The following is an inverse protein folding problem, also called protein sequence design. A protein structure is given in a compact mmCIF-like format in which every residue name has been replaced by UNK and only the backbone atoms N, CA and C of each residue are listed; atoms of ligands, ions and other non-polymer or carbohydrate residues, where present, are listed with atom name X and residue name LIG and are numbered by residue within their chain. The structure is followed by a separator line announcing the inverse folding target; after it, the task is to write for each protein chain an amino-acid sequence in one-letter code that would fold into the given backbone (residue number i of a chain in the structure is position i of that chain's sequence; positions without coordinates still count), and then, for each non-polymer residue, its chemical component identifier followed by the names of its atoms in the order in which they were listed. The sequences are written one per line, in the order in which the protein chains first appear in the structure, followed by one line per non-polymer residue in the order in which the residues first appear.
data_IF_628686762024
#
_entry.id   IF_628686762024
#
_cell.length_a   1.000
_cell.length_b   1.000
_cell.length_c   1.000
_cell.angle_alpha   90.00
_cell.angle_beta   90.00
_cell.angle_gamma   90.00
#
_symmetry.space_group_name_H-M   'P 1'
#
loop_
_entity.id
_entity.type
_entity.pdbx_description
1 polymer ?
#
# COMPACT_ATOMS: atom_id res chain seq x y z
N UNK A 1 -21.04 -12.88 1.99
CA UNK A 1 -20.81 -11.71 3.27
C UNK A 1 -21.83 -10.82 3.48
N UNK A 2 -21.79 -10.33 4.83
CA UNK A 2 -22.74 -9.80 5.45
C UNK A 2 -22.19 -8.15 4.98
N UNK A 3 -23.19 -7.57 5.63
CA UNK A 3 -23.27 -5.91 4.81
C UNK A 3 -22.21 -4.66 5.45
N UNK A 4 -21.77 -5.58 6.81
CA UNK A 4 -20.70 -4.80 7.30
C UNK A 4 -19.32 -4.99 6.47
N UNK A 5 -18.93 -6.31 5.94
CA UNK A 5 -17.51 -6.40 5.19
C UNK A 5 -17.46 -6.30 3.89
N UNK A 6 -19.35 -5.66 3.66
CA UNK A 6 -19.08 -4.65 2.09
C UNK A 6 -18.65 -3.67 2.31
N UNK A 7 -18.82 -2.78 3.58
CA UNK A 7 -18.49 -1.52 3.71
C UNK A 7 -17.49 -1.57 3.89
N UNK A 8 -16.59 -2.26 4.68
CA UNK A 8 -15.13 -2.72 5.08
C UNK A 8 -14.54 -2.56 3.18
N UNK A 9 -14.84 -3.65 2.76
CA UNK A 9 -14.30 -3.75 1.35
C UNK A 9 -14.03 -2.08 0.56
N UNK A 10 -15.48 -1.61 0.36
CA UNK A 10 -15.41 -0.69 -0.64
C UNK A 10 -15.08 0.40 0.06
N UNK A 11 -14.77 1.08 1.68
CA UNK A 11 -13.37 1.84 2.06
C UNK A 11 -12.53 1.35 1.74
N UNK A 12 -11.83 0.32 1.71
CA UNK A 12 -10.44 -0.28 1.64
C UNK A 12 -9.96 -0.11 0.23
N UNK A 13 -10.92 -0.37 -0.60
CA UNK A 13 -10.82 -0.07 -2.06
C UNK A 13 -10.37 1.44 -2.58
N UNK A 14 -11.34 2.38 -1.83
CA UNK A 14 -11.11 3.62 -2.04
C UNK A 14 -10.02 4.40 -1.17
N UNK A 15 -9.52 3.90 0.06
CA UNK A 15 -8.25 4.13 0.47
C UNK A 15 -7.41 3.33 -0.60
N UNK A 16 -7.14 2.93 -1.21
CA UNK A 16 -6.05 2.06 -2.03
C UNK A 16 -5.78 3.34 -2.97
N UNK A 17 -7.18 3.93 -3.86
CA UNK A 17 -6.45 5.20 -4.51
C UNK A 17 -6.38 6.46 -4.32
N UNK A 18 -6.14 6.84 -3.08
CA UNK A 18 -5.61 7.72 -2.29
C UNK A 18 -4.43 6.90 -1.99
N UNK A 19 -3.75 5.90 -1.57
CA UNK A 19 -2.57 5.70 -0.99
C UNK A 19 -1.81 5.91 -2.61
N UNK A 20 -2.37 5.16 -3.61
CA UNK A 20 -1.58 5.87 -5.07
C UNK A 20 -1.42 7.11 -5.65
N UNK A 21 -1.77 7.83 -5.37
CA UNK A 21 -2.42 9.35 -5.54
C UNK A 21 -1.16 9.73 -4.60
N UNK A 22 -0.78 9.33 -3.07
CA UNK A 22 0.35 9.69 -2.17
C UNK A 22 1.69 9.22 -2.70
N UNK A 23 1.79 7.88 -3.46
CA UNK A 23 2.63 7.21 -3.56
C UNK A 23 3.46 8.19 -4.78
N UNK A 24 2.50 8.26 -6.04
CA UNK A 24 2.90 9.42 -7.18
C UNK A 24 3.29 10.64 -6.66
N UNK A 25 2.38 11.43 -5.57
CA UNK A 25 3.13 12.89 -4.88
C UNK A 25 4.65 12.31 -4.48
N UNK A 26 4.52 11.37 -3.83
CA UNK A 26 6.21 11.19 -2.69
C UNK A 26 6.95 11.11 -4.33
N UNK A 27 6.82 10.20 -5.19
CA UNK A 27 7.78 9.85 -6.10
C UNK A 27 8.02 10.93 -6.99
N UNK A 28 7.03 12.03 -7.20
CA UNK A 28 7.12 13.31 -8.00
C UNK A 28 8.09 14.29 -7.12
N UNK A 29 8.10 14.43 -5.57
CA UNK A 29 8.97 15.26 -4.86
C UNK A 29 10.24 14.76 -4.47
N UNK A 30 10.67 13.61 -5.15
CA UNK A 30 11.53 12.51 -4.58
C UNK A 30 12.45 13.03 -5.70
N UNK A 31 11.72 13.06 -7.31
CA UNK A 31 12.58 13.61 -8.68
C UNK A 31 13.40 15.06 -7.94
N UNK A 32 12.18 15.91 -7.26
CA UNK A 32 12.47 16.85 -6.88
C UNK A 32 13.65 17.41 -6.15
N UNK A 33 14.16 16.40 -5.73
CA UNK A 33 14.92 16.36 -4.41
C UNK A 33 14.90 16.73 -3.36
N UNK A 34 13.28 16.95 -3.02
CA UNK A 34 12.32 16.77 -1.90
C UNK A 34 12.41 16.25 -0.68
N UNK A 35 13.04 15.43 -0.51
CA UNK A 35 13.00 14.40 0.07
C UNK A 35 12.40 14.31 1.84
N UNK A 36 12.56 15.36 2.21
CA UNK A 36 11.38 15.50 3.85
C UNK A 36 10.49 15.86 3.44
N UNK A 37 9.85 16.43 2.41
CA UNK A 37 8.69 16.92 2.02
C UNK A 37 7.52 16.08 1.65
N UNK A 38 8.02 14.22 1.77
CA UNK A 38 7.63 13.42 1.53
C UNK A 38 7.34 12.48 2.73
N UNK A 39 8.14 12.88 3.50
CA UNK A 39 8.06 11.85 5.05
C UNK A 39 6.93 12.07 5.53
N UNK A 40 5.96 12.72 5.92
CA UNK A 40 4.76 12.85 6.48
C UNK A 40 3.63 12.10 5.63
N UNK A 41 3.48 12.01 4.11
CA UNK A 41 3.07 11.21 3.47
C UNK A 41 3.37 9.54 3.28
N UNK A 42 4.58 9.45 3.45
CA UNK A 42 5.36 8.40 3.84
C UNK A 42 4.59 7.44 4.53
N UNK A 43 4.56 8.21 5.64
CA UNK A 43 4.11 7.92 7.07
C UNK A 43 2.43 7.67 7.58
N UNK A 44 2.04 8.44 6.78
CA UNK A 44 0.17 8.01 6.23
C UNK A 44 -0.30 7.34 5.40
N UNK A 45 0.98 6.71 4.19
CA UNK A 45 0.69 5.46 3.66
C UNK A 45 0.72 4.72 4.37
N UNK A 46 2.33 4.33 4.98
CA UNK A 46 2.56 3.18 6.19
C UNK A 46 0.96 2.82 6.93
N UNK A 47 0.47 4.08 7.79
CA UNK A 47 -0.74 3.87 8.30
C UNK A 47 -1.57 3.20 7.97
N UNK A 48 -2.06 3.74 6.50
CA UNK A 48 -2.97 3.29 5.77
C UNK A 48 -2.91 2.04 5.26
N UNK A 49 -1.92 1.53 4.71
CA UNK A 49 -1.49 -0.35 4.46
C UNK A 49 -1.56 -0.94 5.85
N UNK A 50 -1.29 -0.58 7.01
CA UNK A 50 -1.41 -1.62 7.96
C UNK A 50 -3.46 -1.50 8.37
N UNK A 51 -3.71 0.13 8.04
CA UNK A 51 -5.17 0.04 8.40
C UNK A 51 -6.10 -1.22 7.33
N UNK A 52 -6.30 -1.08 6.22
CA UNK A 52 -6.06 -1.66 5.34
C UNK A 52 -6.09 -3.31 5.74
N UNK A 53 -5.11 -3.55 5.97
CA UNK A 53 -4.17 -4.98 6.20
C UNK A 53 -5.18 -5.36 7.63
N UNK A 54 -5.24 -4.97 8.42
CA UNK A 54 -5.83 -5.18 9.71
C UNK A 54 -7.69 -5.22 9.31
N UNK A 55 -8.34 -4.73 8.65
CA UNK A 55 -9.29 -4.30 8.15
C UNK A 55 -10.07 -5.69 7.55
N UNK A 56 -9.38 -6.09 5.94
CA UNK A 56 -9.57 -6.84 5.12
C UNK A 56 -9.08 -8.70 6.00
N UNK A 57 -8.05 -8.98 6.81
CA UNK A 57 -7.85 -9.95 6.93
C UNK A 57 -8.63 -10.43 7.46
N UNK A 58 -9.94 -10.45 8.50
CA UNK A 58 -10.60 -11.50 8.96
C UNK A 58 -11.45 -11.96 7.76
N UNK A 59 -11.72 -11.13 6.64
CA UNK A 59 -12.19 -11.21 5.26
C UNK A 59 -11.47 -12.24 4.52
N UNK A 60 -10.43 -12.11 4.28
CA UNK A 60 -9.86 -12.75 3.51
C UNK A 60 -9.25 -14.43 4.10
N UNK A 61 -9.06 -14.37 5.08
CA UNK A 61 -9.14 -15.84 5.80
C UNK A 61 -10.57 -16.81 5.41
N UNK A 62 -11.58 -16.23 5.20
CA UNK A 62 -13.13 -17.10 4.74
C UNK A 62 -12.89 -17.28 3.44
N UNK A 63 -12.17 -16.71 1.83
CA UNK A 63 -11.82 -16.74 0.71
C UNK A 63 -11.03 -18.12 0.80
N UNK A 64 -10.92 -18.48 0.00
CA UNK A 64 -10.47 -20.10 -0.44
C UNK A 64 -8.92 -19.68 -1.44
N UNK A 65 -8.18 -19.57 -1.32
CA UNK A 65 -6.83 -19.40 -2.15
C UNK A 65 -6.59 -17.98 -2.70
N UNK A 66 -5.43 -17.29 -1.69
CA UNK A 66 -5.05 -16.22 -2.48
C UNK A 66 -3.56 -15.80 -2.49
N UNK A 67 -3.10 -15.34 -3.07
CA UNK A 67 -1.64 -15.02 -2.97
C UNK A 67 -1.15 -13.66 -2.23
N UNK A 68 -2.38 -13.18 -1.69
CA UNK A 68 -2.76 -11.93 -1.00
C UNK A 68 -1.58 -11.96 0.55
N UNK A 69 -1.54 -13.23 1.14
CA UNK A 69 -0.06 -13.15 2.32
C UNK A 69 1.40 -12.78 1.81
N UNK A 70 1.54 -13.43 0.97
CA UNK A 70 2.81 -13.02 0.18
C UNK A 70 3.08 -11.71 -0.43
N UNK A 71 2.18 -11.19 -1.46
CA UNK A 71 2.35 -9.73 -1.64
C UNK A 71 2.63 -8.41 -0.87
N UNK A 72 1.48 -8.86 0.40
CA UNK A 72 1.71 -8.07 1.55
C UNK A 72 2.47 -8.21 2.52
N UNK A 73 3.61 -9.30 2.47
CA UNK A 73 4.72 -9.17 3.50
C UNK A 73 5.86 -8.24 2.17
N UNK A 74 5.82 -9.00 1.19
CA UNK A 74 6.52 -8.33 0.00
C UNK A 74 6.65 -6.33 -0.03
N UNK A 75 5.24 -5.76 0.13
CA UNK A 75 4.78 -4.52 0.22
C UNK A 75 5.50 -4.02 1.77
N UNK A 76 4.84 -4.37 2.81
CA UNK A 76 5.61 -4.37 3.99
C UNK A 76 7.16 -4.45 3.92
N UNK A 77 8.18 -5.07 3.39
CA UNK A 77 9.55 -5.41 3.02
C UNK A 77 9.36 -4.23 2.93
N UNK A 78 9.02 -3.42 1.60
CA UNK A 78 9.11 -2.12 0.63
C UNK A 78 9.50 -1.39 1.48
N UNK A 79 8.33 -1.20 2.13
CA UNK A 79 8.23 0.44 2.94
C UNK A 79 8.81 -0.23 4.20
N UNK A 80 9.15 -1.15 4.55
CA UNK A 80 10.70 -0.63 6.10
C UNK A 80 12.35 -0.51 5.14
N UNK A 81 12.38 -1.03 3.89
CA UNK A 81 12.99 -0.19 3.17
C UNK A 81 13.15 0.83 2.65
N UNK A 82 12.16 1.77 2.47
CA UNK A 82 12.33 3.30 2.35
C UNK A 82 12.38 3.92 3.73
N UNK A 83 11.49 3.17 4.68
CA UNK A 83 11.87 3.57 6.22
C UNK A 83 12.65 3.97 6.42
N UNK A 84 13.83 2.91 6.23
CA UNK A 84 14.94 2.74 6.85
C UNK A 84 15.74 3.44 6.27
N UNK A 85 16.25 3.76 4.64
CA UNK A 85 16.32 4.60 4.48
C UNK A 85 16.58 6.50 4.90
N UNK A 86 15.23 6.31 4.52
CA UNK A 86 15.15 8.06 5.21
C UNK A 86 16.02 7.91 6.67
N UNK A 87 15.58 7.31 7.40
CA UNK A 87 15.97 7.06 9.06
C UNK A 87 17.85 6.99 8.94
N UNK A 88 18.35 5.93 7.84
CA UNK A 88 19.90 5.87 8.03
C UNK A 88 20.50 7.07 7.32
N UNK A 89 20.15 7.46 6.14
CA UNK A 89 21.18 8.00 4.88
C UNK A 89 20.38 8.92 4.08
N UNK A 90 19.60 9.70 5.29
CA UNK A 90 18.11 10.89 4.64
C UNK A 90 17.97 10.63 3.48
N UNK A 91 17.45 9.47 2.75
CA UNK A 91 16.89 9.50 1.61
C UNK A 91 17.58 9.30 0.58
N UNK A 92 19.03 9.60 0.49
CA UNK A 92 19.86 9.07 -0.49
C UNK A 92 19.64 8.36 -1.95
N UNK A 93 19.49 7.62 -1.36
CA UNK A 93 18.71 6.40 -2.08
C UNK A 93 17.13 6.19 -2.78
N UNK A 94 16.55 7.06 -2.47
CA UNK A 94 14.94 7.03 -2.04
C UNK A 94 14.14 7.02 -3.41
N UNK A 95 14.92 7.31 -4.42
CA UNK A 95 14.05 7.52 -5.69
C UNK A 95 14.54 6.36 -6.30
N UNK A 96 15.66 6.03 -6.19
CA UNK A 96 15.82 4.18 -6.82
C UNK A 96 14.71 3.21 -6.37
N UNK A 97 14.96 3.52 -4.60
CA UNK A 97 14.02 2.36 -4.05
C UNK A 97 12.48 2.25 -4.17
N UNK A 98 12.45 3.86 -4.56
CA UNK A 98 10.84 4.00 -4.95
C UNK A 98 10.28 3.75 -5.92
N UNK A 99 11.29 3.56 -7.09
CA UNK A 99 11.15 3.16 -8.75
C UNK A 99 11.02 1.74 -8.82
N UNK A 100 11.88 1.33 -8.40
CA UNK A 100 12.25 -0.30 -8.02
C UNK A 100 12.08 -1.24 -7.19
N UNK A 101 11.36 -0.44 -6.29
CA UNK A 101 11.13 -1.54 -5.34
C UNK A 101 9.66 -1.14 -4.20
N UNK A 102 9.28 0.12 -4.26
CA UNK A 102 8.16 0.01 -3.11
C UNK A 102 6.83 0.72 -4.60
N UNK A 103 7.28 0.82 -5.25
CA UNK A 103 5.80 1.19 -6.37
C UNK A 103 5.83 0.17 -7.33
N UNK A 104 6.56 -0.84 -7.50
CA UNK A 104 6.00 -2.23 -8.08
C UNK A 104 5.72 -3.02 -6.81
N UNK A 105 6.33 -3.03 -5.55
CA UNK A 105 5.58 -4.05 -4.21
C UNK A 105 4.19 -3.36 -4.45
N UNK A 106 3.61 -1.75 -4.06
CA UNK A 106 2.73 -1.80 -4.46
C UNK A 106 1.92 -1.94 -5.07
N UNK A 107 1.82 -1.40 -6.14
CA UNK A 107 0.96 -1.88 -7.95
C UNK A 107 0.21 -3.68 -7.64
N UNK A 108 1.76 -4.34 -7.53
CA UNK A 108 0.73 -5.95 -7.26
C UNK A 108 0.28 -6.10 -6.18
N UNK A 109 0.17 -5.61 -5.03
CA UNK A 109 -0.78 -5.86 -3.92
C UNK A 109 -2.04 -4.99 -4.24
N UNK A 110 -2.10 -3.93 -4.42
CA UNK A 110 -3.27 -3.09 -5.33
C UNK A 110 -3.81 -3.99 -6.04
N UNK A 111 -3.35 -4.36 -6.96
CA UNK A 111 -4.14 -5.36 -8.35
C UNK A 111 -4.60 -6.75 -7.26
N UNK A 112 -3.85 -7.13 -6.33
CA UNK A 112 -4.38 -8.40 -5.83
C UNK A 112 -5.64 -8.15 -5.11
N UNK A 113 -5.68 -7.56 -3.86
CA UNK A 113 -6.61 -6.72 -3.39
C UNK A 113 -7.88 -6.61 -4.22
N UNK A 114 -7.55 -5.89 -5.14
CA UNK A 114 -8.88 -5.39 -6.02
C UNK A 114 -9.07 -6.44 -6.73
N UNK A 115 -8.56 -7.56 -7.20
CA UNK A 115 -9.25 -9.01 -7.86
C UNK A 115 -9.99 -9.53 -7.25
N UNK A 116 -9.02 -9.74 -5.75
CA UNK A 116 -10.02 -10.40 -4.61
C UNK A 116 -11.03 -9.83 -4.21
N UNK A 117 -11.01 -8.60 -3.80
CA UNK A 117 -12.24 -7.93 -3.41
C UNK A 117 -13.60 -7.25 -4.32
N UNK A 118 -13.20 -6.69 -5.14
CA UNK A 118 -14.11 -6.27 -6.64
C UNK A 118 -15.39 -7.22 -6.20
N UNK A 119 -15.36 -8.27 -7.00
CA UNK A 119 -16.29 -9.43 -7.33
C UNK A 119 -17.40 -9.37 -5.86
N UNK A 120 -16.90 -8.82 -4.65
CA UNK A 120 -17.79 -9.04 -3.62
C UNK A 120 -18.63 -7.72 -3.46
N UNK A 121 -18.24 -6.39 -4.06
CA UNK A 121 -19.04 -5.22 -3.66
C UNK A 121 -19.86 -4.67 -5.11
N UNK A 122 -19.67 -5.67 -5.97
CA UNK A 122 -20.67 -5.03 -7.72
C UNK A 122 -21.39 -6.08 -7.86
N UNK A 123 -22.45 -5.67 -7.38
CA UNK A 123 -23.69 -6.80 -7.10
C UNK A 123 -24.92 -6.00 -6.62
#
# INVERSE_FOLDING_TARGET
MKKEEIIVIKTSLELLETMEEGLVYIKGKLNELKTEETINVLLDLTNAFASIEQSINPILLKLEKNDMPIKTDVLRDALDVMIKEYENTKGQRAVEIMQFTLEPAFKNWKREVEETLRPYIVS
#
